data_IF_713298445707
#
_entry.id   IF_713298445707
#
_cell.length_a   1.000
_cell.length_b   1.000
_cell.length_c   1.000
_cell.angle_alpha   90.00
_cell.angle_beta   90.00
_cell.angle_gamma   90.00
#
_symmetry.space_group_name_H-M   'P 1'
#
loop_
_entity.id
_entity.type
_entity.pdbx_description
1 polymer ?
#
# COMPACT_ATOMS: atom_id res chain seq x y z
N UNK A 1 9.24 1.27 18.39
CA UNK A 1 10.27 1.54 17.05
C UNK A 1 9.02 1.81 15.92
N UNK A 2 9.14 2.01 15.03
CA UNK A 2 8.20 1.86 13.83
C UNK A 2 8.04 0.35 12.97
N UNK A 3 7.33 -0.36 13.07
CA UNK A 3 7.46 -1.54 12.16
C UNK A 3 6.90 -1.66 10.49
N UNK A 4 7.35 -2.22 9.10
CA UNK A 4 6.23 -2.28 8.55
C UNK A 4 5.14 -3.27 8.63
N UNK A 5 4.00 -1.93 8.29
CA UNK A 5 2.61 -2.88 8.10
C UNK A 5 2.67 -3.38 6.39
N UNK A 6 2.58 -4.70 6.64
CA UNK A 6 2.40 -5.91 5.46
C UNK A 6 1.28 -5.87 4.73
N UNK A 7 -0.32 -5.52 5.74
CA UNK A 7 -1.15 -5.44 4.98
C UNK A 7 -2.21 -4.66 5.73
N UNK A 8 -3.03 -3.97 5.07
CA UNK A 8 -4.12 -2.67 5.88
C UNK A 8 -5.20 -2.48 4.78
N UNK A 9 -6.71 -2.57 5.51
CA UNK A 9 -7.90 -2.12 5.14
C UNK A 9 -7.82 -0.75 4.83
N UNK A 10 -7.97 -0.69 3.69
CA UNK A 10 -8.30 0.81 2.96
C UNK A 10 -8.93 1.81 4.27
N UNK A 11 -9.92 1.44 4.85
CA UNK A 11 -10.65 2.22 6.00
C UNK A 11 -9.96 2.46 7.24
N UNK A 12 -9.09 1.96 7.56
CA UNK A 12 -8.10 2.37 8.54
C UNK A 12 -7.02 3.24 8.80
N UNK A 13 -6.99 3.51 7.34
CA UNK A 13 -6.43 4.75 6.83
C UNK A 13 -7.10 6.41 6.58
N UNK A 14 -8.32 6.23 6.59
CA UNK A 14 -9.30 7.27 7.09
C UNK A 14 -9.02 8.12 8.47
N UNK A 15 -8.22 7.46 8.83
CA UNK A 15 -7.02 8.50 10.18
C UNK A 15 -5.97 8.11 10.36
N UNK A 16 -5.33 8.98 11.06
CA UNK A 16 -3.83 9.38 10.69
C UNK A 16 -3.41 8.56 11.87
N UNK A 17 -3.91 7.45 12.47
CA UNK A 17 -4.04 6.62 13.46
C UNK A 17 -2.67 5.05 13.43
N UNK A 18 -3.18 4.62 12.41
CA UNK A 18 -1.65 3.53 11.44
C UNK A 18 -1.01 4.62 10.64
N UNK A 19 -0.92 5.49 10.07
CA UNK A 19 0.19 5.90 9.20
C UNK A 19 0.49 7.34 9.33
N UNK A 20 1.03 8.05 8.50
CA UNK A 20 1.34 9.42 8.09
C UNK A 20 1.00 9.49 6.61
N UNK A 21 0.07 8.65 6.18
CA UNK A 21 -0.48 8.84 4.75
C UNK A 21 -1.58 10.32 4.37
N UNK A 22 -1.32 11.21 3.33
CA UNK A 22 -2.28 11.79 2.77
C UNK A 22 -3.77 10.91 3.10
N UNK A 23 -5.21 11.48 3.77
CA UNK A 23 -6.03 11.18 3.76
C UNK A 23 -6.98 11.01 2.29
N UNK A 24 -6.36 12.04 1.36
CA UNK A 24 -7.17 12.04 -0.41
C UNK A 24 -6.79 10.31 -0.31
N UNK A 25 -5.43 9.99 -0.46
CA UNK A 25 -5.21 8.53 -0.84
C UNK A 25 -6.42 7.39 -0.53
N UNK A 26 -6.80 7.11 0.75
CA UNK A 26 -7.78 6.41 1.07
C UNK A 26 -8.84 6.31 0.57
N UNK A 27 -9.13 7.78 0.50
CA UNK A 27 -10.71 8.00 -0.68
C UNK A 27 -10.41 7.95 -1.77
N UNK A 28 -9.30 8.16 -2.46
CA UNK A 28 -9.09 7.69 -4.08
C UNK A 28 -9.74 6.38 -4.24
N UNK A 29 -8.72 5.66 -3.04
CA UNK A 29 -8.44 4.09 -3.18
C UNK A 29 -10.11 3.43 -3.30
N UNK A 30 -10.91 3.91 -2.15
CA UNK A 30 -12.92 3.43 -2.15
C UNK A 30 -12.97 4.11 -3.22
N UNK A 31 -12.95 5.21 -3.40
CA UNK A 31 -14.37 5.66 -4.86
C UNK A 31 -13.86 5.15 -5.42
N UNK A 32 -12.63 5.00 -6.07
CA UNK A 32 -12.71 3.75 -7.61
C UNK A 32 -12.76 2.78 -7.13
N UNK A 33 -12.73 2.07 -6.51
CA UNK A 33 -12.82 0.27 -5.82
C UNK A 33 -11.45 -0.30 -6.46
N UNK A 34 -10.14 0.14 -5.62
CA UNK A 34 -8.67 0.26 -5.91
C UNK A 34 -8.31 -0.69 -4.90
N UNK A 35 -7.29 -1.22 -5.30
CA UNK A 35 -6.35 -1.76 -4.02
C UNK A 35 -4.98 -1.02 -4.61
N UNK A 36 -3.72 -0.98 -3.71
CA UNK A 36 -2.57 -0.23 -3.77
C UNK A 36 -1.56 -1.18 -3.26
N UNK A 37 -0.46 -0.84 -4.01
CA UNK A 37 1.33 -1.49 -3.41
C UNK A 37 1.55 -0.43 -3.01
N UNK A 38 2.40 0.01 -2.06
CA UNK A 38 3.61 0.27 -1.64
C UNK A 38 4.84 0.30 -1.39
N UNK A 39 5.41 0.56 -1.98
CA UNK A 39 6.83 0.21 -2.12
C UNK A 39 7.82 1.27 -2.46
N UNK A 40 9.54 1.06 -1.82
CA UNK A 40 10.11 1.44 -1.94
C UNK A 40 10.91 2.27 -3.06
N UNK A 41 10.89 3.28 -3.35
CA UNK A 41 10.94 3.81 -4.99
C UNK A 41 12.27 3.95 -5.25
N UNK A 42 13.08 3.81 -4.44
CA UNK A 42 14.76 3.49 -4.61
C UNK A 42 14.77 2.42 -5.29
N UNK A 43 14.12 1.18 -5.50
CA UNK A 43 13.87 -0.11 -6.31
C UNK A 43 12.80 -0.07 -6.83
N UNK A 44 13.20 0.66 -8.26
CA UNK A 44 12.09 0.52 -9.75
C UNK A 44 11.65 -1.11 -9.73
N UNK A 45 12.42 -2.03 -9.28
CA UNK A 45 12.72 -3.03 -9.90
C UNK A 45 11.06 -3.85 -9.26
N UNK A 46 10.90 -3.76 -8.18
CA UNK A 46 10.04 -3.80 -7.06
C UNK A 46 8.93 -3.63 -7.79
N UNK A 47 8.60 -2.87 -8.56
CA UNK A 47 7.03 -2.09 -9.37
C UNK A 47 6.76 -3.25 -10.45
N UNK A 48 7.90 -3.66 -11.15
CA UNK A 48 8.11 -4.57 -12.26
C UNK A 48 7.78 -5.87 -11.36
N UNK A 49 8.01 -6.13 -10.95
CA UNK A 49 7.75 -7.43 -10.26
C UNK A 49 6.44 -7.91 -9.71
N UNK A 50 5.69 -7.13 -8.80
CA UNK A 50 4.34 -7.30 -8.03
C UNK A 50 3.26 -7.03 -9.68
N UNK A 51 3.68 -6.01 -11.01
CA UNK A 51 2.82 -5.53 -12.09
C UNK A 51 2.94 -7.34 -13.10
N UNK A 52 4.45 -7.91 -12.77
CA UNK A 52 4.27 -9.25 -13.67
C UNK A 52 4.15 -10.34 -12.76
N UNK A 53 3.51 -10.30 -11.69
CA UNK A 53 3.60 -11.23 -10.98
C UNK A 53 5.02 -12.40 -10.41
N UNK A 54 5.40 -11.48 -10.58
CA UNK A 54 7.02 -12.18 -10.80
C UNK A 54 7.74 -12.50 -8.88
N UNK A 55 8.98 -12.43 -8.83
CA UNK A 55 9.66 -12.56 -7.02
C UNK A 55 8.83 -11.60 -6.25
N UNK A 56 8.28 -11.98 -5.15
CA UNK A 56 7.66 -11.02 -4.63
C UNK A 56 8.28 -10.81 -3.00
N UNK A 57 9.77 -11.58 -3.17
CA UNK A 57 10.53 -11.78 -1.94
C UNK A 57 10.73 -10.21 -0.90
N UNK A 58 10.23 -9.63 -1.79
CA UNK A 58 10.92 -8.14 -1.09
C UNK A 58 9.50 -7.64 -0.55
N UNK A 59 10.23 -6.67 0.85
CA UNK A 59 8.82 -5.87 1.74
C UNK A 59 7.83 -5.29 0.77
N UNK A 60 6.77 -4.54 0.90
CA UNK A 60 6.23 -3.72 0.65
C UNK A 60 4.52 -3.63 1.71
N UNK A 61 3.72 -2.58 1.35
CA UNK A 61 2.71 -2.72 1.86
C UNK A 61 1.49 -2.91 0.93
N UNK A 62 0.08 -3.82 1.43
CA UNK A 62 -0.52 -4.03 0.52
C UNK A 62 -1.95 -3.22 0.79
N UNK A 63 -2.29 -2.60 0.17
CA UNK A 63 -3.73 -2.03 1.07
C UNK A 63 -5.09 -2.16 0.05
N UNK A 64 -5.73 -3.07 0.70
CA UNK A 64 -6.66 -3.45 -0.06
C UNK A 64 -8.02 -2.89 0.43
N UNK A 65 -8.45 -3.13 -1.03
CA UNK A 65 -10.37 -2.24 -0.64
C UNK A 65 -11.38 -3.20 -0.91
N UNK A 66 -11.46 -4.21 0.18
CA UNK A 66 -12.74 -5.47 0.63
C UNK A 66 -13.75 -5.43 1.78
#
# INVERSE_FOLDING_TARGET
GAELIKEIDVNKLLTFDESSIDLMLPTLLIEYGLDCYVVNGEYPERVLSIINNGDSSFEYTFIHNE
#
